data_IF_596663650969
#
_entry.id   IF_596663650969
#
_cell.length_a   1.000
_cell.length_b   1.000
_cell.length_c   1.000
_cell.angle_alpha   90.00
_cell.angle_beta   90.00
_cell.angle_gamma   90.00
#
_symmetry.space_group_name_H-M   'P 1'
#
loop_
_entity.id
_entity.type
_entity.pdbx_description
1 polymer ?
#
# COMPACT_ATOMS: atom_id res chain seq x y z
N UNK A 1 -13.03 -10.23 -4.94
CA UNK A 1 -11.82 -9.51 -5.54
C UNK A 1 -12.27 -8.71 -6.14
N UNK A 2 -13.00 -8.72 -7.05
CA UNK A 2 -13.59 -8.24 -8.54
C UNK A 2 -14.37 -6.80 -8.03
N UNK A 3 -15.00 -6.93 -7.11
CA UNK A 3 -16.20 -5.30 -6.61
C UNK A 3 -14.55 -4.34 -6.06
N UNK A 4 -13.70 -4.75 -5.58
CA UNK A 4 -12.58 -3.89 -4.67
C UNK A 4 -11.66 -3.59 -5.96
N UNK A 5 -10.94 -4.68 -6.88
CA UNK A 5 -10.29 -3.92 -8.20
C UNK A 5 -11.21 -3.22 -8.71
N UNK A 6 -12.70 -2.74 -9.13
CA UNK A 6 -13.08 -1.95 -10.37
C UNK A 6 -13.55 -0.58 -9.26
N UNK A 7 -13.36 -0.71 -7.83
CA UNK A 7 -13.31 0.57 -6.99
C UNK A 7 -11.99 0.89 -7.12
N UNK A 8 -10.73 0.31 -7.05
CA UNK A 8 -9.57 0.91 -7.01
C UNK A 8 -9.24 1.71 -8.45
N UNK A 9 -9.58 0.56 -9.18
CA UNK A 9 -9.30 1.00 -10.65
C UNK A 9 -10.29 2.65 -10.84
N UNK A 10 -11.52 2.60 -10.29
CA UNK A 10 -11.87 4.28 -10.55
C UNK A 10 -11.84 5.14 -9.48
N UNK A 11 -11.19 5.29 -8.75
CA UNK A 11 -11.03 5.89 -7.40
C UNK A 11 -9.34 6.21 -7.90
N UNK A 12 -8.64 5.57 -8.23
CA UNK A 12 -7.43 5.93 -8.62
C UNK A 12 -6.56 6.38 -6.83
N UNK A 13 -6.93 5.15 -5.93
CA UNK A 13 -6.61 5.91 -4.68
C UNK A 13 -4.95 6.02 -4.50
N UNK A 14 -3.95 6.69 -3.60
CA UNK A 14 -2.95 6.80 -3.46
C UNK A 14 -2.31 6.24 -2.44
N UNK A 15 -3.05 5.40 -1.68
CA UNK A 15 -2.62 4.32 -0.86
C UNK A 15 -3.99 3.03 -0.40
N UNK A 16 -4.02 1.66 -0.81
CA UNK A 16 -4.84 0.56 -0.17
C UNK A 16 -4.11 -0.07 1.16
N UNK A 17 -5.10 0.16 1.89
CA UNK A 17 -4.17 -0.68 3.37
C UNK A 17 -6.04 -2.12 3.19
N UNK A 18 -5.34 -3.09 3.65
CA UNK A 18 -6.01 -4.56 3.40
C UNK A 18 -5.31 -5.48 4.02
N UNK A 19 -5.58 -6.30 3.86
CA UNK A 19 -4.90 -7.91 4.28
C UNK A 19 -3.76 -8.35 3.09
N UNK A 20 -3.34 -9.70 3.96
CA UNK A 20 -2.32 -10.54 2.71
C UNK A 20 -2.97 -11.14 1.36
N UNK A 21 -4.01 -11.15 1.98
CA UNK A 21 -4.81 -11.75 0.28
C UNK A 21 -4.83 -10.90 -0.79
N UNK A 22 -5.00 -9.37 -0.56
CA UNK A 22 -5.62 -8.30 -0.94
C UNK A 22 -4.04 -7.86 -1.57
N UNK A 23 -2.34 -7.77 -1.03
CA UNK A 23 -1.72 -6.70 -0.78
C UNK A 23 -1.25 -7.33 -2.55
N UNK A 24 -0.66 -8.14 -2.77
CA UNK A 24 -0.20 -9.07 -4.27
C UNK A 24 -0.56 -8.31 -5.20
N UNK A 25 -2.30 -8.47 -5.51
CA UNK A 25 -3.19 -8.08 -6.17
C UNK A 25 -2.97 -6.38 -6.79
N UNK A 26 -2.89 -5.24 -5.38
CA UNK A 26 -2.83 -4.11 -6.04
C UNK A 26 -1.68 -3.85 -5.88
N UNK A 27 -0.46 -3.95 -5.99
CA UNK A 27 1.15 -4.02 -5.75
C UNK A 27 1.69 -4.23 -7.66
N UNK A 28 0.90 -5.46 -8.03
CA UNK A 28 1.30 -5.73 -9.48
C UNK A 28 0.46 -4.68 -10.64
N UNK A 29 -0.70 -3.99 -9.67
CA UNK A 29 -1.73 -3.18 -10.35
C UNK A 29 -0.61 -1.33 -10.30
N UNK A 30 0.28 -1.33 -9.73
CA UNK A 30 1.49 -0.22 -9.41
C UNK A 30 0.92 0.46 -8.00
N UNK A 31 -0.16 0.11 -7.86
CA UNK A 31 -0.91 0.64 -6.31
C UNK A 31 -0.49 0.49 -4.76
N UNK A 32 0.55 2.10 -4.06
CA UNK A 32 0.87 1.79 -2.88
C UNK A 32 -0.30 0.83 -1.81
N UNK A 33 0.47 0.05 -0.89
CA UNK A 33 0.08 -0.91 -0.23
C UNK A 33 0.35 -1.46 1.16
N UNK A 34 -0.20 -1.00 2.38
CA UNK A 34 0.02 -1.59 3.93
C UNK A 34 -0.81 -2.84 4.20
N UNK A 35 -0.46 -3.82 4.86
CA UNK A 35 -1.13 -4.43 5.38
C UNK A 35 -1.51 -3.91 6.95
N UNK A 36 -3.25 -3.88 7.00
CA UNK A 36 -3.59 -3.33 8.14
C UNK A 36 -4.02 -4.32 9.03
N UNK A 37 -3.93 -5.28 8.69
CA UNK A 37 -4.21 -6.50 9.77
C UNK A 37 -2.83 -6.96 11.02
N UNK A 38 -1.79 -6.81 10.31
CA UNK A 38 -0.43 -7.56 10.58
C UNK A 38 0.83 -6.71 10.65
N UNK A 39 0.29 -4.79 10.48
CA UNK A 39 1.19 -4.15 10.29
C UNK A 39 2.32 -4.40 9.07
N UNK A 40 1.90 -5.29 8.47
CA UNK A 40 3.20 -5.96 7.52
C UNK A 40 4.52 -5.93 8.36
N UNK A 41 4.43 -6.80 9.33
CA UNK A 41 5.62 -7.36 10.57
C UNK A 41 6.00 -5.96 10.74
N UNK A 42 5.37 -4.94 10.86
CA UNK A 42 6.22 -3.76 11.54
C UNK A 42 5.15 -3.17 13.14
N UNK A 43 5.13 -2.08 13.93
CA UNK A 43 3.79 -2.09 14.47
C UNK A 43 5.38 -1.61 15.91
N UNK A 44 4.03 -0.93 16.81
CA UNK A 44 3.06 -0.99 17.30
C UNK A 44 2.62 0.29 16.17
N UNK A 45 0.83 0.43 16.15
CA UNK A 45 0.37 1.23 15.38
C UNK A 45 -0.39 2.17 16.81
N UNK A 46 -0.78 1.58 17.94
CA UNK A 46 -1.66 2.74 18.67
C UNK A 46 -0.36 3.24 19.76
N UNK A 47 -1.11 4.12 19.97
CA UNK A 47 -0.62 5.06 21.40
C UNK A 47 0.25 6.22 20.37
N UNK A 48 0.83 6.97 21.21
CA UNK A 48 1.19 8.37 20.78
C UNK A 48 2.70 7.99 20.23
N UNK A 49 3.57 6.50 20.62
CA UNK A 49 4.62 6.22 20.32
C UNK A 49 4.35 5.45 19.00
N UNK A 50 3.21 4.59 18.59
CA UNK A 50 2.71 4.21 17.49
C UNK A 50 2.45 4.42 16.54
N UNK A 51 1.74 6.55 16.54
CA UNK A 51 2.01 7.26 15.50
C UNK A 51 2.79 7.28 14.56
N UNK A 52 3.72 7.54 15.34
CA UNK A 52 5.35 7.66 14.89
C UNK A 52 5.32 6.51 13.61
N UNK A 53 5.56 5.07 14.18
CA UNK A 53 5.54 4.14 13.50
C UNK A 53 4.71 4.01 12.28
N UNK A 54 3.42 3.93 12.30
CA UNK A 54 2.33 4.08 11.57
C UNK A 54 2.51 5.40 10.27
N UNK A 55 3.13 6.40 10.98
CA UNK A 55 3.50 7.50 9.64
C UNK A 55 4.82 7.50 8.96
N UNK A 56 5.43 7.21 9.45
CA UNK A 56 7.20 6.40 9.02
C UNK A 56 6.62 5.20 7.60
N UNK A 57 5.70 4.32 7.73
CA UNK A 57 5.20 3.02 7.05
C UNK A 57 4.46 3.49 6.02
N UNK A 58 3.31 4.22 6.28
CA UNK A 58 2.67 5.34 5.16
C UNK A 58 3.19 5.61 4.32
N UNK A 59 4.38 6.95 5.00
CA UNK A 59 5.60 7.55 3.89
C UNK A 59 6.25 6.55 3.30
N UNK A 60 6.89 5.18 3.41
CA UNK A 60 7.66 4.71 2.98
C UNK A 60 6.48 4.08 1.83
N UNK A 61 5.51 3.90 2.22
CA UNK A 61 4.70 3.09 0.78
C UNK A 61 4.69 3.58 -0.01
N UNK A 62 3.75 5.08 0.37
CA UNK A 62 3.48 5.63 -0.70
C UNK A 62 4.50 6.53 -1.24
N UNK A 63 5.62 6.83 -0.83
CA UNK A 63 7.06 7.50 -1.63
C UNK A 63 8.07 6.85 -2.01
N UNK A 64 7.67 5.23 -2.18
CA UNK A 64 8.70 4.61 -2.88
C UNK A 64 9.06 4.95 -3.83
N UNK A 65 10.33 4.64 -4.28
CA UNK A 65 10.71 5.16 -6.12
C UNK A 65 10.07 4.15 -6.63
N UNK A 66 10.14 2.93 -6.36
CA UNK A 66 9.33 1.90 -6.98
C UNK A 66 8.67 1.96 -7.76
N UNK A 67 7.47 3.06 -7.52
CA UNK A 67 6.29 3.39 -8.19
C UNK A 67 6.24 3.90 -9.75
N UNK A 68 7.93 4.27 -9.58
CA UNK A 68 8.63 5.45 -10.96
C UNK A 68 9.18 4.47 -12.01
N UNK A 69 9.57 3.70 -10.86
CA UNK A 69 10.58 2.23 -11.92
C UNK A 69 9.10 0.88 -12.67
N UNK A 70 8.13 1.29 -12.62
CA UNK A 70 6.68 0.12 -13.05
C UNK A 70 6.70 0.70 -14.72
N UNK A 71 7.43 1.65 -15.20
CA UNK A 71 6.84 1.37 -16.66
C UNK A 71 9.01 1.12 -17.49
N UNK A 72 8.40 -0.18 -17.80
CA UNK A 72 10.07 -0.30 -18.27
C UNK A 72 10.50 0.54 -19.80
N UNK A 73 11.74 1.15 -19.86
CA UNK A 73 12.46 2.28 -20.97
C UNK A 73 12.27 2.19 -22.10
N UNK A 74 11.99 0.79 -22.83
CA UNK A 74 11.50 0.56 -23.90
C UNK A 74 10.54 0.20 -24.36
N UNK A 75 9.52 0.93 -24.03
CA UNK A 75 7.88 0.37 -24.18
C UNK A 75 7.59 2.05 -24.24
#
# INVERSE_FOLDING_TARGET
SFEFEKFVEKVQPDLVGSGIKEKYVFQKMGVPFRQMHSWDYSGPYHGYDGFAIFARDMDMAINNPVWGLTKAPWL
#
